data_IF_517909874473
#
_entry.id   IF_517909874473
#
_cell.length_a   1.000
_cell.length_b   1.000
_cell.length_c   1.000
_cell.angle_alpha   90.00
_cell.angle_beta   90.00
_cell.angle_gamma   90.00
#
_symmetry.space_group_name_H-M   'P 1'
#
loop_
_entity.id
_entity.type
_entity.pdbx_description
1 polymer ?
#
# COMPACT_ATOMS: atom_id res chain seq x y z
N UNK A 1 -7.23 19.11 -19.01
CA UNK A 1 -5.89 19.58 -18.80
C UNK A 1 -5.83 20.03 -17.75
N UNK A 2 -4.93 18.88 -16.94
CA UNK A 2 -4.40 19.27 -15.42
C UNK A 2 -4.09 20.48 -14.40
N UNK A 3 -4.82 20.99 -14.00
CA UNK A 3 -4.39 22.67 -13.33
C UNK A 3 -3.96 22.32 -12.12
N UNK A 4 -2.45 22.48 -11.93
CA UNK A 4 -2.19 22.42 -10.75
C UNK A 4 -2.60 23.47 -9.63
N UNK A 5 -3.02 24.63 -10.30
CA UNK A 5 -3.61 25.71 -9.16
C UNK A 5 -4.98 25.20 -8.56
N UNK A 6 -5.75 24.04 -8.99
CA UNK A 6 -6.99 23.37 -8.19
C UNK A 6 -6.41 22.45 -7.08
N UNK A 7 -5.20 22.30 -6.72
CA UNK A 7 -4.87 21.33 -6.02
C UNK A 7 -4.71 21.65 -4.33
N UNK A 8 -4.91 21.18 -3.56
CA UNK A 8 -4.93 21.39 -2.13
C UNK A 8 -3.49 21.80 -1.76
N UNK A 9 -3.34 23.28 -0.94
CA UNK A 9 -1.99 23.68 -1.00
C UNK A 9 -0.90 23.18 -0.67
N UNK A 10 -1.62 22.15 1.01
CA UNK A 10 -0.31 20.99 1.31
C UNK A 10 0.08 20.02 0.23
N UNK A 11 -0.49 19.29 -0.55
CA UNK A 11 -0.18 18.61 -1.72
C UNK A 11 0.78 18.95 -3.07
N UNK A 12 0.07 20.36 -2.94
CA UNK A 12 1.37 21.38 -4.05
C UNK A 12 2.52 21.68 -3.74
N UNK A 13 2.68 21.96 -2.25
CA UNK A 13 3.35 22.40 -1.34
C UNK A 13 4.63 20.79 -1.66
N UNK A 14 4.08 19.93 -0.77
CA UNK A 14 5.10 18.36 -1.19
C UNK A 14 5.06 18.16 -2.87
N UNK A 15 4.63 18.27 -3.79
CA UNK A 15 4.40 18.08 -4.95
C UNK A 15 6.26 19.22 -5.57
N UNK A 16 5.54 19.79 -5.52
CA UNK A 16 6.84 21.55 -5.77
C UNK A 16 7.79 21.05 -4.99
N UNK A 17 7.96 20.63 -3.64
CA UNK A 17 9.66 20.07 -3.37
C UNK A 17 9.83 19.12 -3.83
N UNK A 18 9.44 18.03 -4.63
CA UNK A 18 9.93 16.70 -4.81
C UNK A 18 9.99 16.76 -6.86
N UNK A 19 9.08 18.13 -7.20
CA UNK A 19 9.10 17.61 -8.46
C UNK A 19 10.04 17.15 -9.56
N UNK A 20 11.06 17.66 -9.55
CA UNK A 20 12.13 18.08 -9.99
C UNK A 20 13.21 16.05 -10.22
N UNK A 21 13.01 15.66 -9.05
CA UNK A 21 12.98 14.64 -8.72
C UNK A 21 12.50 13.50 -9.12
N UNK A 22 11.31 13.64 -9.14
CA UNK A 22 10.62 12.47 -9.32
C UNK A 22 10.49 12.38 -11.43
N UNK A 23 10.18 14.02 -11.96
CA UNK A 23 10.52 13.98 -13.37
C UNK A 23 11.85 13.18 -13.90
N UNK A 24 12.93 13.08 -13.35
CA UNK A 24 13.90 12.96 -13.24
C UNK A 24 14.10 11.32 -13.15
N UNK A 25 13.57 11.10 -12.44
CA UNK A 25 13.60 9.18 -12.51
C UNK A 25 12.18 8.75 -13.38
N UNK A 26 11.19 9.22 -13.43
CA UNK A 26 10.17 9.14 -14.20
C UNK A 26 10.74 9.13 -15.65
N UNK A 27 12.19 10.07 -16.25
CA UNK A 27 12.10 10.21 -17.40
C UNK A 27 13.54 8.98 -17.61
N UNK A 28 14.11 8.67 -16.45
CA UNK A 28 14.94 7.09 -16.73
C UNK A 28 14.74 6.07 -16.60
N UNK A 29 13.55 6.20 -16.19
CA UNK A 29 12.34 4.45 -16.36
C UNK A 29 11.86 3.97 -18.07
N UNK A 30 10.99 5.61 -17.85
CA UNK A 30 10.22 5.65 -19.19
C UNK A 30 10.31 7.24 -20.19
N UNK A 31 11.28 7.08 -21.01
CA UNK A 31 12.09 7.73 -21.32
C UNK A 31 10.71 8.66 -22.97
N UNK A 32 10.48 9.93 -22.98
CA UNK A 32 9.34 10.73 -23.26
C UNK A 32 8.61 9.92 -23.11
N UNK A 33 7.90 9.34 -22.35
CA UNK A 33 6.58 8.95 -21.40
C UNK A 33 5.70 9.96 -20.73
N UNK A 34 5.53 11.11 -21.56
CA UNK A 34 5.15 12.19 -20.79
C UNK A 34 3.39 12.32 -20.24
N UNK A 35 2.59 11.59 -21.01
CA UNK A 35 1.47 11.45 -21.09
C UNK A 35 1.07 10.26 -19.45
N UNK A 36 1.79 9.51 -19.26
CA UNK A 36 2.36 8.34 -18.30
C UNK A 36 2.52 8.99 -17.09
N UNK A 37 3.35 9.87 -17.08
CA UNK A 37 3.92 11.04 -15.84
C UNK A 37 2.82 11.98 -15.53
N UNK A 38 1.87 12.36 -16.67
CA UNK A 38 0.67 13.07 -16.08
C UNK A 38 -0.49 12.48 -15.75
N UNK A 39 -0.41 11.31 -15.88
CA UNK A 39 -1.26 10.01 -15.20
C UNK A 39 -0.85 10.06 -13.80
N UNK A 40 0.43 9.52 -13.86
CA UNK A 40 0.98 9.23 -11.95
C UNK A 40 0.43 10.66 -11.49
N UNK A 41 1.12 11.66 -11.64
CA UNK A 41 0.93 12.51 -10.61
C UNK A 41 -0.58 13.14 -10.53
N UNK A 42 -1.73 12.68 -11.31
CA UNK A 42 -2.69 12.99 -11.16
C UNK A 42 -3.47 11.78 -10.16
N UNK A 43 -2.90 10.43 -10.46
CA UNK A 43 -3.20 9.96 -9.36
C UNK A 43 -2.45 9.76 -8.00
N UNK A 44 -1.76 10.09 -7.88
CA UNK A 44 -1.31 11.12 -6.60
C UNK A 44 -2.03 11.51 -6.02
N UNK A 45 -2.68 12.93 -6.48
CA UNK A 45 -3.37 14.11 -6.30
C UNK A 45 -4.49 13.07 -5.80
N UNK A 46 -5.24 12.01 -6.64
CA UNK A 46 -6.61 11.75 -6.43
C UNK A 46 -6.83 10.78 -4.88
N UNK A 47 -5.27 9.94 -4.64
CA UNK A 47 -5.10 9.21 -3.48
C UNK A 47 -4.88 10.10 -2.43
N UNK A 48 -4.27 11.31 -2.91
CA UNK A 48 -4.53 11.67 -1.51
C UNK A 48 -5.53 12.64 -1.23
N UNK A 49 -6.61 13.38 -2.14
CA UNK A 49 -7.59 13.18 -1.78
C UNK A 49 -9.12 12.79 -1.25
N UNK A 50 -8.90 11.48 -1.72
CA UNK A 50 -9.62 10.10 -1.01
C UNK A 50 -9.32 9.98 0.37
N UNK A 51 -7.62 9.83 0.57
CA UNK A 51 -7.32 9.77 1.64
C UNK A 51 -7.95 9.81 2.91
N UNK A 52 -8.49 8.86 3.97
CA UNK A 52 -9.42 9.33 5.16
C UNK A 52 -8.76 9.97 5.75
N UNK A 53 -9.42 11.02 6.60
CA UNK A 53 -9.06 12.46 7.60
C UNK A 53 -8.10 11.26 8.65
N UNK A 54 -9.11 10.55 9.39
CA UNK A 54 -7.95 9.82 10.33
C UNK A 54 -6.48 9.20 9.96
N UNK A 55 -6.57 8.39 8.61
CA UNK A 55 -4.90 8.19 8.22
C UNK A 55 -4.19 9.50 7.88
N UNK A 56 -4.18 10.92 7.38
CA UNK A 56 -3.78 11.64 7.20
C UNK A 56 -3.17 12.40 8.61
N UNK A 57 -4.18 12.25 9.36
CA UNK A 57 -3.48 12.66 10.90
C UNK A 57 -1.98 11.58 11.41
N UNK A 58 -2.38 10.24 11.07
CA UNK A 58 -1.10 8.95 11.29
C UNK A 58 -0.36 9.93 10.46
N UNK A 59 -0.36 9.90 8.91
CA UNK A 59 1.00 10.28 8.10
C UNK A 59 1.40 11.49 8.40
N UNK A 60 0.92 12.32 9.30
CA UNK A 60 1.32 13.86 9.52
C UNK A 60 2.22 13.26 11.19
N UNK A 61 2.15 12.49 11.79
CA UNK A 61 3.01 12.07 12.90
C UNK A 61 3.69 11.30 12.04
N UNK A 62 3.48 10.24 11.26
CA UNK A 62 4.99 9.73 10.92
C UNK A 62 5.90 10.37 10.03
N UNK A 63 5.23 11.76 9.33
CA UNK A 63 6.47 12.31 8.69
C UNK A 63 7.23 13.13 9.97
N UNK A 64 7.39 13.67 11.25
CA UNK A 64 7.74 13.96 11.78
C UNK A 64 8.84 13.54 12.58
N UNK A 65 8.40 11.81 12.68
CA UNK A 65 9.44 10.98 13.33
C UNK A 65 9.11 9.67 11.75
N UNK A 66 10.59 10.08 10.98
CA UNK A 66 10.29 9.00 9.81
C UNK A 66 11.07 7.56 10.66
N UNK A 67 11.58 7.70 11.56
CA UNK A 67 11.87 6.32 12.57
C UNK A 67 10.92 5.50 13.50
N UNK A 68 9.76 5.88 12.97
CA UNK A 68 8.47 5.48 13.54
C UNK A 68 8.43 4.30 13.90
N UNK A 69 8.34 3.36 12.88
CA UNK A 69 8.24 1.91 12.51
C UNK A 69 9.40 1.14 13.24
N UNK A 70 10.61 2.05 14.15
CA UNK A 70 11.84 1.32 14.65
C UNK A 70 11.78 1.42 16.71
N UNK A 71 10.59 2.52 16.84
CA UNK A 71 10.05 2.30 18.25
C UNK A 71 9.66 1.15 19.06
N UNK A 72 9.63 0.93 20.22
CA UNK A 72 9.34 -0.55 21.42
C UNK A 72 7.95 -0.24 20.99
N UNK A 73 6.70 0.66 20.63
CA UNK A 73 5.80 0.79 20.47
C UNK A 73 5.18 -0.34 19.36
N UNK A 74 6.16 -1.00 18.03
CA UNK A 74 5.37 -1.18 17.31
C UNK A 74 5.83 -3.01 17.25
N UNK A 75 4.64 -3.65 17.32
CA UNK A 75 4.90 -5.09 17.00
C UNK A 75 4.10 -5.44 16.22
N UNK A 76 5.61 -6.60 15.01
CA UNK A 76 5.11 -6.85 13.99
C UNK A 76 4.14 -8.60 14.11
N UNK A 77 4.07 -8.71 13.25
CA UNK A 77 3.45 -10.12 12.73
C UNK A 77 3.36 -10.02 11.54
N UNK A 78 4.32 -10.85 11.16
CA UNK A 78 4.12 -11.61 9.45
C UNK A 78 3.29 -12.77 9.43
N UNK A 79 2.89 -12.84 7.86
CA UNK A 79 1.83 -14.00 7.38
C UNK A 79 2.05 -14.38 6.67
N UNK A 80 2.10 -15.71 5.74
CA UNK A 80 1.26 -15.99 4.94
C UNK A 80 -0.58 -15.99 4.71
N UNK A 81 -1.18 -15.44 4.31
CA UNK A 81 -2.72 -15.51 4.24
C UNK A 81 -3.15 -16.98 4.44
N UNK A 82 -2.74 -17.59 3.35
CA UNK A 82 -3.50 -18.89 3.38
C UNK A 82 -2.82 -20.05 4.55
N UNK A 83 -1.52 -19.82 5.07
CA UNK A 83 -1.10 -20.48 6.37
C UNK A 83 -1.61 -19.78 7.55
N UNK A 84 -2.19 -18.70 7.47
CA UNK A 84 -2.54 -18.24 8.88
C UNK A 84 -4.41 -18.92 8.72
N UNK A 85 -4.97 -18.28 8.33
CA UNK A 85 -6.58 -18.50 7.63
C UNK A 85 -7.14 -18.70 6.90
N UNK A 86 -6.23 -19.17 5.44
CA UNK A 86 -6.78 -19.84 4.44
C UNK A 86 -7.40 -18.79 3.37
N UNK A 87 -7.93 -17.64 3.55
CA UNK A 87 -8.31 -16.70 2.89
C UNK A 87 -8.39 -14.91 3.62
N UNK A 88 -8.09 -13.94 2.59
CA UNK A 88 -8.51 -12.84 3.46
C UNK A 88 -9.81 -12.39 4.47
N UNK A 89 -10.83 -13.12 3.87
CA UNK A 89 -12.02 -13.16 4.94
C UNK A 89 -11.90 -13.80 6.51
N UNK A 90 -10.93 -14.89 6.26
CA UNK A 90 -10.48 -15.61 7.43
C UNK A 90 -9.28 -15.03 7.89
N UNK A 91 -8.71 -14.50 7.60
CA UNK A 91 -7.86 -13.40 7.98
C UNK A 91 -9.05 -11.75 8.91
N UNK A 92 -9.97 -11.33 8.46
CA UNK A 92 -10.73 -10.45 8.99
C UNK A 92 -11.15 -11.08 10.01
N UNK A 93 -11.42 -12.55 10.16
CA UNK A 93 -12.32 -13.10 11.73
C UNK A 93 -11.20 -13.02 12.47
N UNK A 94 -10.14 -13.57 12.06
CA UNK A 94 -9.08 -13.59 13.07
C UNK A 94 -8.14 -12.13 13.42
N UNK A 95 -8.99 -10.94 13.63
CA UNK A 95 -8.46 -9.55 13.76
C UNK A 95 -7.83 -9.63 15.21
N UNK A 96 -9.26 -9.65 15.94
CA UNK A 96 -9.29 -9.76 17.50
C UNK A 96 -7.99 -10.53 18.10
N UNK A 97 -7.57 -11.60 17.28
CA UNK A 97 -6.65 -12.79 17.84
C UNK A 97 -5.64 -11.64 17.96
N UNK A 98 -5.23 -11.15 16.66
CA UNK A 98 -4.16 -10.58 16.38
C UNK A 98 -3.68 -9.28 16.84
N UNK A 99 -5.26 -8.51 17.42
CA UNK A 99 -4.69 -7.20 17.88
C UNK A 99 -4.70 -7.54 19.75
N UNK A 100 -5.18 -8.98 20.23
CA UNK A 100 -5.28 -9.39 21.39
C UNK A 100 -3.45 -9.65 21.86
N UNK A 101 -2.64 -10.03 20.58
CA UNK A 101 -1.70 -10.43 20.72
C UNK A 101 -0.58 -9.22 21.02
N UNK A 102 -1.02 -8.06 20.71
CA UNK A 102 -0.52 -6.67 20.57
C UNK A 102 -0.16 -5.91 19.63
N UNK A 103 -0.07 -7.06 18.45
CA UNK A 103 0.32 -6.85 17.04
C UNK A 103 -0.77 -5.31 16.42
N UNK A 104 0.67 -4.60 16.21
CA UNK A 104 -0.17 -3.45 15.18
C UNK A 104 0.62 -3.11 14.01
N UNK A 105 1.45 -4.14 13.80
CA UNK A 105 2.17 -3.89 12.27
C UNK A 105 1.89 -5.37 12.02
N UNK A 106 0.57 -5.36 10.27
CA UNK A 106 0.71 -6.57 9.94
C UNK A 106 1.21 -6.45 8.93
N UNK A 107 2.57 -7.62 9.09
CA UNK A 107 3.22 -7.48 6.70
C UNK A 107 2.44 -9.01 6.67
N UNK A 108 1.57 -8.47 5.62
CA UNK A 108 1.27 -9.44 4.72
C UNK A 108 2.23 -10.41 3.48
N UNK A 109 2.27 -11.80 3.34
CA UNK A 109 3.44 -12.10 2.36
C UNK A 109 2.67 -11.94 1.34
N UNK A 110 3.36 -12.43 -0.19
CA UNK A 110 2.86 -11.67 -1.52
C UNK A 110 1.14 -12.48 -1.79
N UNK A 111 0.48 -11.77 -2.24
CA UNK A 111 -0.93 -12.35 -2.21
C UNK A 111 -1.66 -11.82 -3.54
N UNK A 112 -0.78 -11.15 -4.59
CA UNK A 112 -1.35 -10.77 -5.60
C UNK A 112 -1.17 -11.94 -6.85
N UNK A 113 -2.23 -12.14 -7.56
CA UNK A 113 -2.38 -12.60 -8.85
C UNK A 113 -0.57 -13.14 -9.24
N UNK A 114 -0.47 -14.42 -9.48
CA UNK A 114 0.73 -14.73 -9.94
C UNK A 114 0.67 -15.70 -11.00
N UNK A 115 1.36 -16.23 -12.11
CA UNK A 115 1.46 -17.61 -13.20
C UNK A 115 0.62 -18.42 -12.31
N UNK A 116 0.24 -19.29 -12.98
CA UNK A 116 -0.11 -20.78 -12.37
C UNK A 116 1.17 -21.22 -12.70
N UNK A 117 1.50 -22.30 -11.64
CA UNK A 117 2.98 -23.28 -11.38
C UNK A 117 4.38 -22.37 -11.68
N UNK A 118 4.15 -21.11 -11.72
CA UNK A 118 5.35 -20.28 -11.63
C UNK A 118 5.31 -19.05 -10.72
N UNK A 119 4.93 -19.60 -9.47
CA UNK A 119 4.33 -17.96 -8.24
C UNK A 119 5.41 -17.61 -7.85
N UNK A 120 6.21 -18.98 -7.88
CA UNK A 120 7.33 -18.79 -6.68
C UNK A 120 7.28 -18.02 -5.50
N UNK A 121 6.33 -18.62 -4.68
CA UNK A 121 6.19 -18.38 -3.30
C UNK A 121 5.15 -16.73 -3.48
N UNK A 122 4.55 -16.52 -4.48
CA UNK A 122 3.51 -15.32 -5.11
C UNK A 122 4.37 -14.01 -5.52
N UNK A 123 5.77 -14.03 -5.16
CA UNK A 123 6.22 -12.85 -5.57
C UNK A 123 6.71 -13.08 -7.14
N UNK A 124 6.18 -13.91 -8.59
CA UNK A 124 6.53 -13.53 -9.67
C UNK A 124 4.96 -12.99 -10.22
N UNK A 125 4.88 -11.67 -9.88
CA UNK A 125 3.05 -11.10 -9.48
C UNK A 125 2.78 -11.22 -11.58
N UNK A 126 2.15 -11.22 -11.39
CA UNK A 126 1.41 -11.18 -13.20
C UNK A 126 0.20 -10.52 -13.20
N UNK A 127 -0.34 -9.85 -11.92
CA UNK A 127 -1.56 -8.51 -12.27
C UNK A 127 -1.33 -8.15 -10.68
N UNK A 128 -0.84 -6.60 -10.58
CA UNK A 128 -1.04 -6.34 -9.30
C UNK A 128 -1.83 -5.19 -8.81
N UNK A 129 -3.11 -5.40 -9.74
CA UNK A 129 -4.32 -5.09 -9.43
C UNK A 129 -5.27 -6.32 -9.13
N UNK A 130 -4.93 -7.30 -8.79
CA UNK A 130 -5.73 -8.69 -8.88
C UNK A 130 -4.96 -9.03 -7.08
N UNK A 131 -5.78 -9.79 -6.32
CA UNK A 131 -5.43 -10.93 -5.69
C UNK A 131 -5.52 -12.20 -6.14
N UNK A 132 -4.45 -13.03 -5.45
CA UNK A 132 -4.47 -14.39 -5.96
C UNK A 132 -6.07 -14.85 -5.91
N UNK A 133 -7.01 -15.66 -6.99
CA UNK A 133 -8.43 -15.70 -7.32
C UNK A 133 -8.88 -17.03 -5.57
N UNK A 134 -7.96 -17.96 -4.85
CA UNK A 134 -7.91 -18.76 -3.39
C UNK A 134 -7.80 -17.96 -2.67
N UNK A 135 -7.12 -16.85 -2.27
CA UNK A 135 -7.01 -16.12 -1.04
C UNK A 135 -8.42 -14.89 -1.53
N UNK A 136 -9.00 -14.52 -1.83
CA UNK A 136 -9.76 -13.70 -2.21
C UNK A 136 -9.96 -12.32 -3.29
N UNK A 137 -10.60 -11.82 -3.11
CA UNK A 137 -10.59 -10.66 -4.26
C UNK A 137 -10.08 -9.21 -4.03
N UNK A 138 -9.93 -8.09 -4.46
CA UNK A 138 -9.31 -7.03 -3.72
C UNK A 138 -10.31 -6.21 -3.14
N UNK A 139 -11.82 -6.64 -2.99
CA UNK A 139 -12.83 -5.94 -2.07
C UNK A 139 -12.41 -6.40 -1.35
N UNK A 140 -11.96 -7.73 -0.70
CA UNK A 140 -11.77 -8.25 0.45
C UNK A 140 -10.14 -7.91 1.23
N UNK A 141 -9.85 -6.83 0.72
CA UNK A 141 -8.77 -6.65 0.63
C UNK A 141 -8.67 -5.42 1.32
N UNK A 142 -9.39 -4.40 0.79
CA UNK A 142 -9.99 -3.05 0.91
C UNK A 142 -10.30 -3.17 2.31
N UNK A 143 -11.26 -4.10 2.56
CA UNK A 143 -12.18 -4.50 3.41
C UNK A 143 -11.02 -4.90 4.84
N UNK A 144 -10.56 -5.69 4.72
CA UNK A 144 -9.59 -6.30 5.68
C UNK A 144 -8.66 -4.92 6.06
N UNK A 145 -7.97 -4.18 4.88
CA UNK A 145 -7.12 -2.75 5.50
C UNK A 145 -8.05 -1.65 5.70
N UNK A 146 -8.98 -1.58 6.07
CA UNK A 146 -9.82 -0.38 6.43
C UNK A 146 -10.09 -1.22 8.01
N UNK A 147 -10.70 -2.51 8.46
CA UNK A 147 -10.84 -2.90 9.68
C UNK A 147 -9.27 -2.85 10.33
N UNK A 148 -8.26 -3.12 9.85
CA UNK A 148 -7.08 -3.34 10.36
C UNK A 148 -7.07 -1.42 10.72
N UNK A 149 -7.41 -0.84 10.33
CA UNK A 149 -7.09 1.00 10.54
C UNK A 149 -7.69 1.09 11.72
N UNK A 150 -8.95 0.60 11.54
CA UNK A 150 -9.97 0.64 12.60
C UNK A 150 -9.68 0.30 14.20
N UNK A 151 -8.65 -0.73 14.02
CA UNK A 151 -8.39 -1.25 15.27
C UNK A 151 -6.73 -0.96 15.62
N UNK A 152 -6.40 0.59 14.73
CA UNK A 152 -4.77 0.68 14.87
C UNK A 152 -3.51 -0.03 14.37
N UNK A 153 -4.04 -1.17 13.34
CA UNK A 153 -3.27 -2.09 12.82
C UNK A 153 -2.85 -1.38 11.68
N UNK A 154 -1.32 -1.21 11.39
CA UNK A 154 -0.64 -0.28 9.82
C UNK A 154 -0.34 -1.68 9.20
N UNK A 155 -0.76 -2.22 7.57
CA UNK A 155 -1.01 -3.14 6.81
C UNK A 155 1.12 -2.47 6.14
N UNK A 156 1.06 -3.98 5.64
CA UNK A 156 2.28 -4.13 4.65
C UNK A 156 1.90 -4.75 3.79
N UNK A 157 2.47 -4.78 2.44
CA UNK A 157 1.98 -5.95 1.55
C UNK A 157 3.32 -5.66 0.88
N UNK A 158 4.20 -7.73 1.22
CA UNK A 158 4.99 -7.82 0.76
C UNK A 158 5.23 -8.02 -1.25
N UNK A 159 5.97 -7.78 -1.86
CA UNK A 159 5.51 -7.79 -3.43
C UNK A 159 6.95 -7.75 -3.66
N UNK A 160 7.12 -8.37 -5.33
CA UNK A 160 8.19 -8.51 -6.38
C UNK A 160 8.19 -7.11 -6.79
N UNK A 161 8.99 -6.63 -7.92
CA UNK A 161 9.56 -6.05 -8.95
C UNK A 161 10.23 -6.51 -10.08
N UNK A 162 10.77 -7.73 -9.55
CA UNK A 162 12.54 -8.56 -10.53
C UNK A 162 11.94 -9.30 -11.39
N UNK A 163 10.21 -9.73 -11.46
CA UNK A 163 10.08 -10.54 -12.84
C UNK A 163 8.89 -9.29 -13.69
N UNK A 164 9.28 -8.11 -13.44
CA UNK A 164 8.65 -7.55 -14.65
C UNK A 164 9.26 -7.47 -16.06
#
# INVERSE_FOLDING_TARGET
MFDPMKWKPEFRNRYECREAELRSLYEQLYPGQKEGLAYLIQRMYQNYVERPVPLRKIDRKREKDPGWYKGNDILGMMMYTDAFAGTLQGVKEKLDYVKSCGVNYLHMMPLLESPKGRDDGGYAVADFRKVKPELGTIEDLKELTSLCHEQGISCCLDLSLIHI
#
